data_IF_254227223514
#
_entry.id   IF_254227223514
#
_cell.length_a   1.000
_cell.length_b   1.000
_cell.length_c   1.000
_cell.angle_alpha   90.00
_cell.angle_beta   90.00
_cell.angle_gamma   90.00
#
_symmetry.space_group_name_H-M   'P 1'
#
loop_
_entity.id
_entity.type
_entity.pdbx_description
1 polymer ?
#
# COMPACT_ATOMS: atom_id res chain seq x y z
N UNK A 1 1.96 -2.02 -28.99
CA UNK A 1 0.86 -2.32 -28.14
C UNK A 1 0.56 -4.30 -28.01
N UNK A 2 0.33 -4.68 -29.11
CA UNK A 2 0.12 -5.77 -29.50
C UNK A 2 0.94 -7.28 -28.63
N UNK A 3 2.44 -6.53 -29.26
CA UNK A 3 3.33 -7.54 -28.86
C UNK A 3 3.67 -7.74 -27.54
N UNK A 4 3.68 -6.63 -26.78
CA UNK A 4 3.50 -6.35 -25.30
C UNK A 4 2.26 -7.11 -24.44
N UNK A 5 0.95 -7.16 -24.94
CA UNK A 5 -0.23 -7.26 -24.60
C UNK A 5 -0.42 -6.12 -23.95
N UNK A 6 -0.40 -4.81 -24.42
CA UNK A 6 -0.30 -3.37 -23.93
C UNK A 6 -1.93 -3.28 -24.22
N UNK A 7 -3.02 -2.99 -22.88
CA UNK A 7 -4.05 -2.70 -23.01
C UNK A 7 -4.31 -1.04 -23.13
N UNK A 8 -3.56 -0.31 -22.45
CA UNK A 8 -3.53 0.72 -21.83
C UNK A 8 -2.56 1.85 -22.14
N UNK A 9 -2.05 2.94 -22.58
CA UNK A 9 -0.63 3.63 -22.94
C UNK A 9 -1.10 5.52 -22.89
N UNK A 10 -0.35 5.99 -22.28
CA UNK A 10 -0.35 6.99 -22.03
C UNK A 10 0.37 7.76 -21.83
N UNK A 11 1.02 9.12 -22.55
CA UNK A 11 1.92 10.03 -22.14
C UNK A 11 1.65 11.31 -21.52
N UNK A 12 1.89 12.29 -20.73
CA UNK A 12 1.86 13.32 -20.36
C UNK A 12 3.12 14.31 -20.28
N UNK A 13 2.52 15.40 -20.82
CA UNK A 13 3.80 15.66 -20.72
C UNK A 13 3.29 17.68 -20.37
N UNK A 14 3.87 18.28 -19.53
CA UNK A 14 3.37 19.49 -18.70
C UNK A 14 1.84 19.68 -18.63
N UNK A 15 1.28 19.12 -17.79
CA UNK A 15 -0.56 19.45 -17.87
C UNK A 15 -1.30 18.24 -18.25
N UNK A 16 -0.95 18.46 -20.16
CA UNK A 16 -1.67 18.18 -21.03
C UNK A 16 -0.90 16.19 -21.89
N UNK A 17 -2.30 15.08 -21.93
CA UNK A 17 -1.95 14.61 -22.41
C UNK A 17 -1.28 14.89 -23.95
N UNK A 18 0.01 13.69 -24.37
CA UNK A 18 0.29 13.78 -25.47
C UNK A 18 0.16 12.95 -26.11
N UNK A 19 -0.39 11.64 -25.87
CA UNK A 19 -0.38 10.61 -26.45
C UNK A 19 -1.36 9.43 -25.57
N UNK A 20 -2.62 9.06 -26.21
CA UNK A 20 -3.76 8.32 -25.83
C UNK A 20 -4.00 6.98 -26.15
N UNK A 21 -3.96 6.16 -25.65
CA UNK A 21 -3.77 4.68 -26.97
C UNK A 21 -4.37 3.82 -26.13
N UNK A 22 -5.67 2.81 -26.32
CA UNK A 22 -6.39 1.98 -26.00
C UNK A 22 -6.27 0.55 -26.75
N UNK A 23 -6.22 -0.60 -25.94
CA UNK A 23 -6.82 -1.98 -27.22
C UNK A 23 -7.50 -2.97 -26.37
N UNK A 24 -7.82 -3.72 -27.24
CA UNK A 24 -8.57 -5.16 -27.18
C UNK A 24 -9.94 -4.87 -25.90
N UNK A 25 -10.20 -3.92 -26.31
CA UNK A 25 -11.98 -3.38 -26.24
C UNK A 25 -11.88 -2.52 -25.06
N UNK A 26 -10.77 -2.12 -24.37
CA UNK A 26 -10.42 -1.15 -23.10
C UNK A 26 -10.44 -0.12 -24.04
N UNK A 27 -11.01 0.82 -23.05
CA UNK A 27 -11.25 2.49 -22.98
C UNK A 27 -11.05 3.29 -21.91
N UNK A 28 -11.02 4.58 -22.00
CA UNK A 28 -10.92 5.37 -21.02
C UNK A 28 -10.92 5.21 -19.58
N UNK A 29 -12.33 4.79 -19.36
CA UNK A 29 -13.04 4.34 -17.96
C UNK A 29 -13.17 2.84 -17.83
N UNK A 30 -12.23 2.08 -18.67
CA UNK A 30 -12.08 0.63 -17.68
C UNK A 30 -11.45 0.75 -17.08
N UNK A 31 -11.82 -0.11 -15.85
CA UNK A 31 -10.97 -0.70 -14.69
C UNK A 31 -9.76 -1.25 -15.36
N UNK A 32 -8.29 -1.39 -14.88
CA UNK A 32 -7.57 -2.27 -15.24
C UNK A 32 -6.89 -2.60 -13.77
N UNK A 33 -6.64 -3.78 -13.48
CA UNK A 33 -5.78 -4.49 -12.22
C UNK A 33 -4.84 -3.63 -12.26
N UNK A 34 -4.26 -2.79 -11.62
CA UNK A 34 -3.04 -1.75 -11.28
C UNK A 34 -1.81 -2.54 -10.42
N UNK A 35 -1.89 -3.77 -9.69
CA UNK A 35 -1.25 -4.72 -9.59
C UNK A 35 -0.18 -4.18 -8.25
N UNK A 36 0.92 -3.85 -8.71
CA UNK A 36 1.95 -3.41 -7.45
C UNK A 36 2.32 -2.52 -8.10
N UNK A 37 1.68 -1.35 -8.46
CA UNK A 37 1.24 -0.06 -8.79
C UNK A 37 0.78 0.56 -7.58
N UNK A 38 0.01 -0.50 -6.96
CA UNK A 38 -1.11 0.43 -5.63
C UNK A 38 0.23 0.47 -4.16
N UNK A 39 1.14 -0.01 -3.97
CA UNK A 39 2.15 0.19 -3.33
C UNK A 39 2.68 1.61 -3.39
N UNK A 40 2.87 2.19 -4.61
CA UNK A 40 3.16 3.24 -4.45
C UNK A 40 1.80 4.39 -3.81
N UNK A 41 0.67 4.15 -3.98
CA UNK A 41 -0.45 4.67 -4.02
C UNK A 41 -0.61 4.78 -1.80
N UNK A 42 -0.34 3.20 -1.62
CA UNK A 42 -0.05 3.32 0.00
C UNK A 42 1.34 3.88 0.30
N UNK A 43 2.12 4.04 0.05
CA UNK A 43 3.23 4.65 0.13
C UNK A 43 3.26 6.24 0.66
N UNK A 44 2.28 7.14 -0.26
CA UNK A 44 1.60 8.76 -0.41
C UNK A 44 1.39 8.63 0.77
N UNK A 45 -0.14 7.67 0.78
CA UNK A 45 -1.27 8.17 2.03
C UNK A 45 -0.59 7.15 3.51
N UNK A 46 0.69 6.84 3.94
CA UNK A 46 1.11 7.10 5.00
C UNK A 46 2.38 8.17 4.90
N UNK A 47 2.57 8.53 4.14
CA UNK A 47 3.38 10.16 3.59
C UNK A 47 2.01 11.30 4.24
N UNK A 48 0.93 11.06 4.02
CA UNK A 48 -0.04 12.46 3.92
C UNK A 48 -0.11 11.74 5.64
N UNK A 49 -0.57 10.53 6.39
CA UNK A 49 -0.85 10.41 7.46
C UNK A 49 0.42 10.90 8.51
N UNK A 50 1.27 10.84 7.82
CA UNK A 50 2.51 11.42 8.46
C UNK A 50 2.10 12.74 9.06
N UNK A 51 2.03 13.68 7.78
CA UNK A 51 1.86 15.15 7.50
C UNK A 51 0.63 15.57 8.13
N UNK A 52 -0.24 14.93 8.49
CA UNK A 52 -1.40 15.41 8.93
C UNK A 52 -1.39 14.38 10.85
N UNK A 53 -0.18 14.06 11.33
CA UNK A 53 -0.09 13.76 12.59
C UNK A 53 -0.61 12.37 13.24
N UNK A 54 -0.81 11.71 12.15
CA UNK A 54 -1.82 10.49 12.68
C UNK A 54 -1.20 9.14 12.90
N UNK A 55 0.47 9.43 11.88
CA UNK A 55 1.44 8.56 12.32
C UNK A 55 2.81 9.57 12.49
N UNK A 56 3.64 9.36 13.81
CA UNK A 56 4.27 10.79 14.07
C UNK A 56 5.29 10.38 13.21
N UNK A 57 6.05 9.13 12.55
CA UNK A 57 7.48 9.37 11.88
C UNK A 57 7.47 7.90 10.97
N UNK A 58 7.80 7.76 9.89
CA UNK A 58 8.36 6.58 9.74
C UNK A 58 8.87 5.63 10.67
N UNK A 59 9.60 6.14 11.56
CA UNK A 59 10.83 5.51 12.30
C UNK A 59 9.74 4.82 13.60
N UNK A 60 8.77 5.13 13.47
CA UNK A 60 7.59 4.47 14.52
C UNK A 60 7.49 2.80 14.24
N UNK A 61 7.96 2.20 15.64
CA UNK A 61 7.69 0.74 15.19
C UNK A 61 6.34 0.12 14.79
N UNK A 62 6.26 -0.89 14.20
CA UNK A 62 4.54 -1.27 13.44
C UNK A 62 3.63 -1.47 14.48
N UNK A 63 4.53 -2.43 15.81
CA UNK A 63 4.12 -2.76 17.10
C UNK A 63 2.70 -1.62 17.29
N UNK A 64 3.43 -0.71 17.64
CA UNK A 64 2.62 0.94 17.80
C UNK A 64 1.34 0.85 17.46
N UNK A 65 0.99 0.30 16.17
CA UNK A 65 -0.20 0.28 15.49
C UNK A 65 -1.31 -0.83 15.48
N UNK A 66 0.04 -2.08 15.50
CA UNK A 66 -0.51 -3.33 15.38
C UNK A 66 0.36 -4.10 16.61
N UNK A 67 -0.74 -4.12 17.75
CA UNK A 67 0.32 -4.34 18.86
C UNK A 67 0.54 -6.10 18.96
N UNK A 68 -0.57 -6.61 18.11
CA UNK A 68 -0.48 -8.34 18.31
C UNK A 68 0.86 -8.96 17.13
N UNK A 69 1.51 -7.99 16.79
CA UNK A 69 2.45 -8.50 15.95
C UNK A 69 3.80 -8.74 17.22
N UNK A 70 3.58 -8.40 18.50
CA UNK A 70 4.67 -8.09 19.34
C UNK A 70 5.06 -9.52 19.74
N UNK A 71 4.53 -10.53 19.48
CA UNK A 71 4.48 -11.96 19.89
C UNK A 71 4.86 -12.90 18.47
N UNK A 72 5.14 -11.77 17.38
CA UNK A 72 6.08 -12.12 15.91
C UNK A 72 7.17 -11.98 16.10
N UNK A 73 7.71 -11.63 16.69
CA UNK A 73 9.20 -10.59 16.55
C UNK A 73 9.15 -9.14 16.17
N UNK A 74 8.39 -8.93 16.11
CA UNK A 74 8.20 -7.41 15.38
C UNK A 74 8.68 -5.81 15.96
N UNK A 75 9.74 -6.27 17.44
CA UNK A 75 10.28 -5.22 18.08
C UNK A 75 10.72 -4.02 17.85
N UNK A 76 11.29 -4.60 16.36
CA UNK A 76 12.54 -3.44 15.80
C UNK A 76 11.96 -3.40 14.43
N UNK A 77 11.08 -3.45 13.84
CA UNK A 77 10.14 -3.27 12.69
C UNK A 77 9.95 -1.80 12.84
N UNK A 78 10.28 -1.28 11.73
CA UNK A 78 9.37 0.72 11.78
C UNK A 78 8.74 0.44 10.50
N UNK A 79 7.93 1.63 10.24
CA UNK A 79 6.94 1.65 9.02
C UNK A 79 8.32 1.99 7.84
N UNK A 80 9.40 2.66 7.75
CA UNK A 80 10.89 2.27 7.34
C UNK A 80 11.02 1.20 6.57
N UNK A 81 11.00 0.34 7.27
CA UNK A 81 11.39 -0.64 7.05
C UNK A 81 10.36 -1.48 6.02
N UNK A 82 9.01 -1.26 6.57
CA UNK A 82 7.94 -2.03 5.35
C UNK A 82 8.23 -1.07 4.22
N UNK A 83 8.02 0.30 3.91
CA UNK A 83 8.64 1.16 2.86
C UNK A 83 9.27 0.72 2.14
N UNK A 84 10.19 0.23 2.61
CA UNK A 84 12.21 0.29 1.94
C UNK A 84 11.98 -1.33 1.55
N UNK A 85 11.16 -1.79 1.93
CA UNK A 85 10.87 -3.85 1.81
C UNK A 85 12.80 -4.12 1.91
N UNK A 86 12.47 -3.43 3.78
CA UNK A 86 13.82 -4.54 4.06
C UNK A 86 13.23 -4.62 5.73
N UNK A 87 12.14 -5.19 5.97
CA UNK A 87 11.74 -5.71 7.05
C UNK A 87 12.13 -7.05 7.44
N UNK A 88 12.61 -8.19 6.52
CA UNK A 88 12.64 -9.00 6.92
C UNK A 88 11.80 -10.30 7.13
N UNK A 89 10.71 -10.33 6.33
CA UNK A 89 9.29 -10.60 6.88
C UNK A 89 10.06 -12.32 5.69
N UNK A 90 9.05 -13.52 6.63
CA UNK A 90 9.16 -14.35 6.03
C UNK A 90 8.13 -14.60 4.94
N UNK A 91 8.08 -13.99 3.84
CA UNK A 91 7.16 -13.84 2.87
C UNK A 91 7.64 -14.59 2.20
N UNK A 92 5.95 -15.71 1.53
CA UNK A 92 6.85 -16.12 -0.59
C UNK A 92 5.90 -15.47 -1.57
N UNK A 93 6.45 -14.73 -2.10
CA UNK A 93 5.82 -13.57 -2.78
C UNK A 93 5.48 -14.54 -4.17
N UNK A 94 5.62 -15.95 -4.40
CA UNK A 94 5.68 -16.62 -5.62
C UNK A 94 4.23 -16.92 -5.82
N UNK A 95 3.69 -16.14 -6.50
CA UNK A 95 2.52 -15.88 -7.91
C UNK A 95 2.37 -17.30 -8.76
N UNK A 96 2.98 -18.25 -8.77
CA UNK A 96 3.08 -19.33 -9.79
C UNK A 96 2.43 -20.47 -8.45
N UNK A 97 2.69 -21.10 -7.41
CA UNK A 97 2.09 -21.23 -6.06
C UNK A 97 0.62 -21.18 -5.21
N UNK A 98 0.35 -21.98 -5.71
CA UNK A 98 -1.31 -21.55 -5.50
C UNK A 98 -1.29 -22.01 -3.33
N UNK A 99 -0.13 -22.15 -3.06
CA UNK A 99 -0.29 -22.13 -1.65
C UNK A 99 1.31 -21.12 -0.89
N UNK A 100 0.99 -20.43 -1.78
CA UNK A 100 2.39 -18.91 -1.23
C UNK A 100 1.25 -18.13 -0.56
N UNK A 101 1.90 -17.57 0.09
CA UNK A 101 1.27 -16.61 0.97
C UNK A 101 0.79 -15.01 -0.02
N UNK A 102 1.49 -15.14 -1.29
CA UNK A 102 0.54 -13.91 -1.86
C UNK A 102 -0.75 -14.82 -2.79
N UNK A 103 -0.74 -15.79 -2.61
CA UNK A 103 -2.28 -16.39 -3.37
C UNK A 103 -2.87 -16.31 -2.10
N UNK A 104 -2.43 -16.93 -1.41
CA UNK A 104 -3.48 -16.94 -0.12
C UNK A 104 -3.90 -15.37 0.29
N UNK A 105 -3.20 -14.21 0.17
CA UNK A 105 -3.37 -12.82 0.29
C UNK A 105 -4.41 -12.39 -0.62
N UNK A 106 -4.29 -13.06 -2.22
CA UNK A 106 -4.88 -12.39 -3.60
C UNK A 106 -6.44 -13.23 -3.26
N UNK A 107 -6.16 -14.70 -2.65
CA UNK A 107 -7.45 -15.44 -2.89
C UNK A 107 -8.06 -15.97 -1.77
N UNK A 108 -7.62 -15.68 -0.46
CA UNK A 108 -7.57 -16.40 0.57
C UNK A 108 -9.09 -15.29 1.28
N UNK A 109 -9.81 -15.46 2.11
CA UNK A 109 -11.11 -14.83 2.72
C UNK A 109 -10.39 -14.25 4.08
N UNK A 110 -9.35 -14.73 4.47
CA UNK A 110 -9.18 -14.27 6.20
C UNK A 110 -7.89 -12.88 6.02
N UNK A 111 -7.42 -12.29 5.04
CA UNK A 111 -6.33 -11.07 5.12
C UNK A 111 -6.34 -10.80 6.64
N UNK A 112 -6.96 -10.08 7.36
CA UNK A 112 -6.63 -9.85 8.42
C UNK A 112 -5.95 -10.41 9.47
N UNK A 113 -6.70 -12.54 9.72
CA UNK A 113 -5.93 -13.05 10.09
C UNK A 113 -4.35 -13.75 9.55
N UNK A 114 -4.59 -13.18 8.28
CA UNK A 114 -2.91 -13.69 7.76
C UNK A 114 -1.71 -12.97 7.86
N UNK A 115 -2.61 -11.47 7.63
CA UNK A 115 -1.71 -10.29 8.57
C UNK A 115 -0.76 -10.31 9.68
N UNK A 116 -1.57 -11.08 10.63
CA UNK A 116 -1.32 -10.74 11.95
C UNK A 116 -0.57 -12.21 12.59
N UNK A 117 -1.02 -13.24 11.22
CA UNK A 117 0.26 -14.53 11.73
C UNK A 117 1.61 -14.21 11.20
N UNK A 118 2.25 -13.30 10.29
CA UNK A 118 3.14 -13.02 9.56
C UNK A 118 4.25 -13.06 10.41
N UNK A 119 5.71 -13.46 10.19
CA UNK A 119 6.90 -13.73 10.51
C UNK A 119 7.83 -13.09 10.49
N UNK A 120 8.92 -13.14 11.07
CA UNK A 120 10.33 -12.76 10.22
C UNK A 120 11.11 -14.23 10.38
N UNK A 121 12.23 -14.20 9.19
CA UNK A 121 12.83 -14.91 8.58
C UNK A 121 14.46 -14.13 9.68
N UNK A 122 14.71 -13.03 9.14
CA UNK A 122 15.78 -12.14 9.04
C UNK A 122 15.36 -11.06 10.14
N UNK A 123 16.43 -10.32 10.78
CA UNK A 123 16.38 -9.04 11.55
C UNK A 123 16.26 -7.93 10.10
N UNK A 124 15.32 -6.75 11.26
CA UNK A 124 14.56 -5.71 10.27
C UNK A 124 16.19 -4.67 9.78
N UNK A 125 16.44 -4.35 8.25
CA UNK A 125 17.11 -3.43 7.54
C UNK A 125 18.53 -4.43 7.61
N UNK A 126 18.81 -5.23 7.28
CA UNK A 126 19.93 -5.43 6.77
C UNK A 126 19.40 -6.44 5.24
N UNK A 127 18.78 -6.48 4.44
CA UNK A 127 18.71 -6.62 2.92
C UNK A 127 17.14 -6.43 2.56
N UNK A 128 17.19 -6.23 1.04
CA UNK A 128 15.78 -5.66 0.34
C UNK A 128 15.90 -6.87 -0.37
N UNK A 129 13.93 -6.96 0.27
CA UNK A 129 13.33 -8.15 0.01
C UNK A 129 11.97 -8.01 -0.48
N UNK A 130 11.31 -8.18 -1.76
CA UNK A 130 10.43 -7.46 -2.42
C UNK A 130 9.24 -8.54 -1.91
N UNK A 131 8.25 -7.95 -1.23
CA UNK A 131 6.85 -8.55 -0.46
C UNK A 131 5.90 -7.66 -0.30
N UNK A 132 4.66 -8.16 -0.58
CA UNK A 132 3.37 -8.02 -1.10
C UNK A 132 2.79 -7.99 0.60
N UNK A 133 3.96 -9.02 1.77
CA UNK A 133 3.03 -8.77 2.69
C UNK A 133 3.43 -7.21 3.66
N UNK A 134 4.99 -6.40 3.54
CA UNK A 134 5.07 -5.24 3.72
C UNK A 134 3.59 -4.12 3.40
N UNK A 135 3.69 -4.15 2.08
CA UNK A 135 2.67 -3.30 1.96
C UNK A 135 1.19 -3.64 2.75
N UNK A 136 0.63 -5.03 2.76
CA UNK A 136 -0.65 -4.88 3.83
C UNK A 136 -0.29 -4.68 5.13
N UNK A 137 0.53 -4.78 5.72
CA UNK A 137 1.15 -4.29 6.97
C UNK A 137 0.79 -2.70 6.62
N UNK A 138 1.32 -1.91 5.93
CA UNK A 138 1.26 -0.79 5.79
C UNK A 138 0.02 -0.46 5.65
N UNK A 139 -0.98 -1.40 4.91
CA UNK A 139 -2.75 -0.72 5.00
C UNK A 139 -3.34 -0.74 6.06
N UNK A 140 -2.84 -1.97 7.20
CA UNK A 140 -3.58 -2.04 8.41
C UNK A 140 -2.79 -0.92 9.30
N UNK A 141 -1.63 -0.70 9.20
CA UNK A 141 -0.73 0.31 10.22
C UNK A 141 -2.24 1.58 9.57
N UNK A 142 -1.84 1.99 8.30
CA UNK A 142 -2.83 3.34 7.77
C UNK A 142 -4.56 2.93 8.56
N UNK A 143 -5.04 2.03 8.80
CA UNK A 143 -6.60 2.07 8.62
C UNK A 143 -6.79 1.79 10.48
N UNK A 144 -5.30 1.57 11.15
CA UNK A 144 -5.55 1.72 12.72
C UNK A 144 -5.33 3.24 13.44
N UNK A 145 -4.38 3.59 12.56
CA UNK A 145 -4.00 5.34 12.47
C UNK A 145 -5.09 6.10 12.18
N UNK A 146 -5.66 6.16 11.12
CA UNK A 146 -6.95 7.02 10.52
C UNK A 146 -8.15 6.08 11.65
N UNK A 147 -8.69 5.64 12.04
CA UNK A 147 -9.81 4.78 12.61
C UNK A 147 -11.11 5.20 11.77
N UNK A 148 -11.89 6.07 12.24
CA UNK A 148 -12.90 6.44 11.39
C UNK A 148 -12.47 7.54 10.93
N UNK A 149 -11.09 8.37 10.66
CA UNK A 149 -10.78 9.85 9.69
C UNK A 149 -10.50 8.98 8.23
N UNK A 150 -11.06 10.56 7.65
CA UNK A 150 -10.21 10.68 6.09
C UNK A 150 -9.07 10.86 5.80
N UNK A 151 -8.07 11.06 5.42
CA UNK A 151 -6.93 11.61 4.77
C UNK A 151 -7.76 12.70 4.08
N UNK A 152 -7.53 13.89 4.29
CA UNK A 152 -8.00 15.35 4.01
C UNK A 152 -6.75 15.70 3.17
N UNK A 153 -5.89 15.95 1.80
CA UNK A 153 -5.71 16.81 1.58
C UNK A 153 -5.40 18.23 1.49
N UNK A 154 -5.46 18.99 2.63
CA UNK A 154 -5.35 20.38 2.18
C UNK A 154 -4.41 20.84 3.46
N UNK A 155 -3.31 21.16 2.59
CA UNK A 155 -2.01 22.03 3.17
C UNK A 155 -2.17 23.22 2.40
N UNK A 156 -3.40 23.77 2.37
CA UNK A 156 -3.57 25.48 1.69
C UNK A 156 -4.63 25.74 2.48
N UNK A 157 -4.57 26.54 3.61
CA UNK A 157 -4.81 27.59 4.00
C UNK A 157 -6.47 27.95 4.25
N UNK A 158 -7.30 26.97 3.64
CA UNK A 158 -9.09 26.95 3.50
C UNK A 158 -9.77 26.04 3.75
N UNK A 159 -10.25 25.97 5.34
CA UNK A 159 -11.05 25.15 5.70
C UNK A 159 -12.14 24.74 4.76
N UNK A 160 -12.29 23.43 4.15
CA UNK A 160 -13.51 23.14 3.15
C UNK A 160 -14.38 22.44 4.66
N UNK A 161 -14.53 23.03 5.07
CA UNK A 161 -16.02 22.74 6.18
C UNK A 161 -17.41 23.45 5.66
N UNK A 162 -17.83 23.60 4.71
CA UNK A 162 -18.63 24.24 4.36
C UNK A 162 -19.35 23.46 2.91
N UNK A 163 -19.32 22.36 2.75
CA UNK A 163 -21.01 22.12 1.81
C UNK A 163 -21.76 21.49 2.17
N UNK A 164 -22.49 21.43 3.18
CA UNK A 164 -24.29 20.73 3.35
C UNK A 164 -25.03 21.71 3.27
N UNK A 165 -25.50 21.79 2.13
CA UNK A 165 -26.79 22.62 2.31
C UNK A 165 -27.19 23.06 0.71
N UNK A 166 -28.42 22.40 0.05
CA UNK A 166 -29.40 23.03 -1.05
C UNK A 166 -28.72 22.74 -2.92
N UNK A 167 -29.18 21.95 -3.79
CA UNK A 167 -30.36 21.59 -4.02
C UNK A 167 -30.64 20.07 -4.32
#
# INVERSE_FOLDING_TARGET
MEESNTVAFLIIRNDSIRLEQYANEYEASSPIASFSMAKSFTSVLIGMAIEDGWIQSEEDLVIRYIPELKDNGFEQVTIRHLLQMTSGLDFNESYYSPFSEAADFYYGTRLRRAILNLKLKNPPGIQFEYTSGNTQLLGLVLERALRDRTINTVSSGENLDTVTDGV
#
